data_IF_110698606640
#
_entry.id   IF_110698606640
#
_cell.length_a   1.000
_cell.length_b   1.000
_cell.length_c   1.000
_cell.angle_alpha   90.00
_cell.angle_beta   90.00
_cell.angle_gamma   90.00
#
_symmetry.space_group_name_H-M   'P 1'
#
loop_
_entity.id
_entity.type
_entity.pdbx_description
1 polymer ?
#
# COMPACT_ATOMS: atom_id res chain seq x y z
N UNK A 1 -0.82 20.10 -14.60
CA UNK A 1 -0.07 18.55 -15.00
C UNK A 1 0.26 18.37 -13.83
N UNK A 2 0.38 16.81 -13.45
CA UNK A 2 1.01 16.12 -12.28
C UNK A 2 2.61 16.35 -12.99
N UNK A 3 3.52 16.46 -12.18
CA UNK A 3 4.68 16.36 -12.18
C UNK A 3 5.38 14.87 -13.25
N UNK A 4 6.55 15.45 -13.79
CA UNK A 4 6.74 14.64 -14.40
C UNK A 4 7.58 13.37 -14.02
N UNK A 5 7.40 13.09 -12.85
CA UNK A 5 8.79 12.48 -11.79
C UNK A 5 7.52 11.91 -10.21
N UNK A 6 6.56 11.35 -10.50
CA UNK A 6 5.64 11.20 -9.13
C UNK A 6 5.45 9.61 -9.05
N UNK A 7 5.42 9.27 -7.66
CA UNK A 7 5.70 7.67 -7.55
C UNK A 7 4.39 6.70 -8.36
N UNK A 8 3.12 7.74 -8.92
CA UNK A 8 2.25 7.18 -9.70
C UNK A 8 1.91 7.92 -10.57
N UNK A 9 2.02 8.09 -11.96
CA UNK A 9 1.24 8.44 -13.14
C UNK A 9 -0.50 8.57 -13.10
N UNK A 10 -1.02 9.56 -14.00
CA UNK A 10 -2.19 9.38 -13.69
C UNK A 10 -2.69 7.94 -14.55
N UNK A 11 -3.93 7.58 -13.84
CA UNK A 11 -4.71 5.93 -14.18
C UNK A 11 -4.02 5.16 -13.20
N UNK A 12 -2.68 5.34 -12.61
CA UNK A 12 -2.60 4.37 -11.78
C UNK A 12 -3.51 3.39 -10.22
N UNK A 13 -3.63 2.82 -10.12
CA UNK A 13 -3.83 1.70 -9.22
C UNK A 13 -4.07 2.46 -7.65
N UNK A 14 -3.33 3.20 -7.52
CA UNK A 14 -3.20 4.30 -5.94
C UNK A 14 -4.83 5.12 -6.70
N UNK A 15 -4.66 5.58 -7.36
CA UNK A 15 -5.42 6.53 -7.96
C UNK A 15 -6.70 5.97 -8.01
N UNK A 16 -7.26 4.97 -8.30
CA UNK A 16 -8.44 3.90 -8.70
C UNK A 16 -8.66 3.60 -7.55
N UNK A 17 -8.03 3.20 -6.41
CA UNK A 17 -8.07 3.11 -4.72
C UNK A 17 -8.70 4.13 -4.18
N UNK A 18 -8.39 5.46 -4.48
CA UNK A 18 -8.82 6.83 -3.85
C UNK A 18 -10.15 6.89 -4.62
N UNK A 19 -10.15 6.83 -5.36
CA UNK A 19 -11.90 7.62 -5.99
C UNK A 19 -12.54 6.45 -5.95
N UNK A 20 -12.20 5.41 -5.83
CA UNK A 20 -13.52 4.54 -5.48
C UNK A 20 -13.74 3.96 -3.72
N UNK A 21 -12.61 4.27 -3.34
CA UNK A 21 -12.94 4.47 -1.69
C UNK A 21 -13.68 5.71 -1.53
N UNK A 22 -13.36 6.73 -1.87
CA UNK A 22 -14.14 8.31 -1.74
C UNK A 22 -15.31 8.20 -2.20
N UNK A 23 -15.70 7.57 -3.25
CA UNK A 23 -17.62 7.82 -4.05
C UNK A 23 -18.09 6.51 -3.62
N UNK A 24 -17.46 5.09 -3.51
CA UNK A 24 -18.29 4.05 -2.77
C UNK A 24 -18.98 3.50 -0.76
N UNK A 25 -17.74 4.39 -0.49
CA UNK A 25 -17.24 3.69 1.08
C UNK A 25 -18.64 4.93 1.65
N UNK A 26 -19.20 4.61 2.21
CA UNK A 26 -20.12 5.22 3.30
C UNK A 26 -19.35 6.50 4.36
N UNK A 27 -18.45 5.88 4.67
CA UNK A 27 -17.47 6.93 5.41
C UNK A 27 -17.03 8.49 4.90
N UNK A 28 -17.00 8.43 3.66
CA UNK A 28 -16.27 9.24 2.55
C UNK A 28 -17.56 9.57 1.48
N UNK A 29 -18.85 9.23 1.72
CA UNK A 29 -20.03 9.64 1.27
C UNK A 29 -20.27 11.38 1.40
N UNK A 30 -20.41 11.88 0.14
CA UNK A 30 -20.34 13.37 0.53
C UNK A 30 -19.45 14.39 0.29
N UNK A 31 -18.35 13.85 0.86
CA UNK A 31 -16.89 14.55 0.41
C UNK A 31 -16.62 14.93 -0.63
N UNK A 32 -16.15 16.23 -0.79
CA UNK A 32 -15.68 16.52 -1.88
C UNK A 32 -13.95 16.34 -2.07
N UNK A 33 -13.93 15.91 -3.37
CA UNK A 33 -11.35 15.29 -3.17
C UNK A 33 -11.19 15.55 -4.48
N UNK A 34 -10.38 15.42 -4.52
CA UNK A 34 -8.74 15.96 -5.69
C UNK A 34 -7.79 14.66 -5.31
N UNK A 35 -7.30 14.44 -6.18
CA UNK A 35 -6.28 13.45 -5.69
C UNK A 35 -5.00 14.18 -7.01
N UNK A 36 -4.02 13.78 -6.08
CA UNK A 36 -2.26 14.59 -6.65
C UNK A 36 -1.37 13.50 -5.80
N UNK A 37 -0.48 13.45 -6.83
CA UNK A 37 0.79 12.62 -7.05
C UNK A 37 1.72 13.35 -6.28
N UNK A 38 2.50 12.70 -5.84
CA UNK A 38 3.41 13.29 -5.01
C UNK A 38 5.13 12.28 -5.55
N UNK A 39 5.93 12.82 -5.83
CA UNK A 39 7.57 12.21 -6.25
C UNK A 39 8.13 10.99 -5.54
N UNK A 40 7.86 11.47 -4.75
CA UNK A 40 8.62 9.89 -3.30
C UNK A 40 7.23 10.20 -2.24
N UNK A 41 7.43 8.91 -1.30
CA UNK A 41 6.74 8.95 0.32
C UNK A 41 7.00 10.07 1.19
N UNK A 42 8.20 10.23 0.78
CA UNK A 42 8.77 11.46 1.98
C UNK A 42 7.91 12.87 1.52
N UNK A 43 8.12 13.25 0.39
CA UNK A 43 7.10 14.27 -0.10
C UNK A 43 5.77 14.21 -0.06
N UNK A 44 4.99 12.80 -0.14
CA UNK A 44 3.82 12.91 0.62
C UNK A 44 3.58 13.32 1.98
N UNK A 45 4.31 12.58 2.42
CA UNK A 45 4.62 12.60 4.18
C UNK A 45 4.86 14.58 4.61
N UNK A 46 5.82 15.06 3.59
CA UNK A 46 5.63 16.19 4.18
C UNK A 46 4.85 17.35 3.71
N UNK A 47 3.88 16.76 2.90
CA UNK A 47 2.76 17.60 2.31
C UNK A 47 1.44 17.12 3.36
N UNK A 48 1.44 16.08 3.94
CA UNK A 48 0.46 15.85 5.26
C UNK A 48 1.21 16.74 6.73
N UNK A 49 2.71 16.55 6.79
CA UNK A 49 3.13 17.65 8.21
C UNK A 49 2.59 19.36 7.72
N UNK A 50 2.76 19.47 6.54
CA UNK A 50 2.61 21.33 6.27
C UNK A 50 1.40 21.44 6.18
N UNK A 51 0.06 21.01 6.20
CA UNK A 51 -1.22 21.03 5.62
C UNK A 51 -1.59 20.93 4.56
N UNK A 52 -0.59 20.75 3.58
CA UNK A 52 -1.29 21.07 2.19
C UNK A 52 -1.99 19.89 1.36
N UNK A 53 -1.98 18.70 2.37
CA UNK A 53 -2.77 17.17 1.90
C UNK A 53 -3.16 17.04 3.26
N UNK A 54 -4.41 16.52 3.32
CA UNK A 54 -5.52 16.15 4.20
C UNK A 54 -5.04 14.70 4.58
N UNK A 55 -5.49 13.98 3.80
CA UNK A 55 -5.18 12.33 3.69
C UNK A 55 -4.05 12.26 2.37
N UNK A 56 -3.07 11.42 2.55
CA UNK A 56 -2.52 10.56 1.68
C UNK A 56 -2.91 9.21 1.55
N UNK A 57 -2.45 8.84 0.39
CA UNK A 57 -2.50 6.93 0.46
C UNK A 57 -1.30 6.26 -0.09
N UNK A 58 -1.00 5.01 0.64
CA UNK A 58 0.27 4.41 0.00
C UNK A 58 0.06 3.10 0.13
N UNK A 59 0.67 2.41 -1.14
CA UNK A 59 0.68 1.10 -0.90
C UNK A 59 1.54 0.19 0.17
N UNK A 60 1.32 -1.06 0.69
CA UNK A 60 1.60 -0.80 2.17
C UNK A 60 2.39 -2.90 1.43
N UNK A 61 1.22 -3.72 1.19
CA UNK A 61 1.68 -5.06 0.79
C UNK A 61 0.63 -5.11 -0.18
N UNK A 62 1.50 -6.13 -1.50
CA UNK A 62 0.18 -6.76 -2.46
C UNK A 62 0.57 -8.30 -1.94
N UNK A 63 -0.96 -8.70 -2.81
CA UNK A 63 -0.94 -10.27 -2.35
C UNK A 63 0.19 -11.12 -3.54
N UNK A 64 0.56 -10.54 -4.02
CA UNK A 64 1.65 -11.47 -5.38
C UNK A 64 2.83 -11.01 -4.78
N UNK A 65 3.18 -10.01 -4.29
CA UNK A 65 4.66 -9.57 -4.23
C UNK A 65 4.89 -9.17 -2.57
N UNK A 66 4.14 -9.65 -1.77
CA UNK A 66 4.36 -9.60 -0.39
C UNK A 66 4.60 -7.83 -0.14
N UNK A 67 5.29 -7.48 1.31
CA UNK A 67 5.23 -6.24 1.72
C UNK A 67 6.35 -5.31 0.91
N UNK A 68 5.33 -4.20 1.13
CA UNK A 68 5.97 -3.30 -0.01
C UNK A 68 7.11 -1.88 1.27
N UNK A 69 8.39 -2.84 1.35
CA UNK A 69 9.10 -2.50 2.88
C UNK A 69 9.72 -0.80 3.06
N UNK A 70 9.66 -0.51 1.82
CA UNK A 70 10.39 1.13 1.55
C UNK A 70 8.91 2.31 2.29
N UNK A 71 7.82 1.95 2.02
CA UNK A 71 6.41 2.06 2.44
C UNK A 71 6.36 1.84 4.14
N UNK A 72 6.62 0.48 4.48
CA UNK A 72 6.58 0.13 5.70
C UNK A 72 7.63 1.00 6.75
N UNK A 73 8.54 1.46 6.34
CA UNK A 73 9.61 1.50 6.97
C UNK A 73 10.04 3.28 6.83
N UNK A 74 8.90 3.83 6.29
CA UNK A 74 8.88 5.55 6.03
C UNK A 74 8.55 5.92 7.06
N UNK A 75 7.53 5.65 7.81
CA UNK A 75 7.02 6.56 9.15
C UNK A 75 7.63 6.46 10.64
N UNK A 76 8.40 5.10 10.34
CA UNK A 76 9.58 5.09 11.66
C UNK A 76 11.04 5.67 11.72
N UNK A 77 11.45 4.54 10.31
CA UNK A 77 13.17 5.04 9.54
C UNK A 77 13.39 6.25 9.09
N UNK A 78 12.32 6.77 8.30
CA UNK A 78 12.27 8.02 7.38
C UNK A 78 13.00 9.06 8.46
N UNK A 79 13.36 10.42 7.09
CA UNK A 79 13.81 11.15 7.55
C UNK A 79 13.22 12.20 8.21
N UNK A 80 11.27 11.89 8.34
CA UNK A 80 10.76 12.83 8.76
C UNK A 80 9.82 12.28 9.96
N UNK A 81 10.49 10.54 10.40
CA UNK A 81 10.28 10.31 11.84
C UNK A 81 10.33 11.25 13.09
N UNK A 82 9.27 11.25 13.68
CA UNK A 82 9.89 12.02 15.09
C UNK A 82 10.64 11.56 15.59
N UNK A 83 10.40 9.75 15.65
CA UNK A 83 11.63 8.78 16.34
C UNK A 83 13.10 9.49 16.06
N UNK A 84 13.31 9.33 14.78
CA UNK A 84 14.81 9.56 14.47
C UNK A 84 14.98 10.82 14.63
N UNK A 85 13.71 12.12 14.81
CA UNK A 85 14.09 13.43 15.41
C UNK A 85 14.37 13.65 16.62
N UNK A 86 14.45 12.95 17.92
CA UNK A 86 14.01 12.82 18.96
C UNK A 86 13.19 13.56 19.77
N UNK A 87 12.26 13.97 18.99
CA UNK A 87 10.88 15.13 19.38
C UNK A 87 9.81 14.50 19.47
N UNK A 88 9.84 13.80 20.71
CA UNK A 88 8.83 13.38 21.35
C UNK A 88 7.10 14.17 21.03
N UNK A 89 7.37 15.81 20.82
CA UNK A 89 6.16 16.22 20.20
C UNK A 89 6.08 17.17 19.71
N UNK A 90 6.96 16.61 18.34
CA UNK A 90 6.50 17.12 16.50
C UNK A 90 5.54 16.58 16.11
N UNK A 91 5.19 17.43 15.29
CA UNK A 91 4.25 16.38 14.53
C UNK A 91 4.10 15.23 13.29
N UNK A 92 3.43 14.91 13.61
CA UNK A 92 3.77 13.19 13.06
C UNK A 92 2.64 12.82 12.38
N UNK A 93 2.71 12.12 11.34
CA UNK A 93 1.59 11.55 10.19
C UNK A 93 1.53 10.32 10.82
N UNK A 94 0.32 10.16 11.11
CA UNK A 94 -0.25 9.17 11.54
C UNK A 94 -1.20 7.74 10.63
N UNK A 95 -1.12 6.81 10.90
CA UNK A 95 -1.86 5.73 10.07
C UNK A 95 -3.64 5.86 10.61
N UNK A 96 -4.63 6.10 9.39
CA UNK A 96 -5.45 6.55 9.87
C UNK A 96 -6.49 5.69 9.47
N UNK A 97 -6.33 4.77 8.56
CA UNK A 97 -7.22 3.71 7.62
C UNK A 97 -6.46 3.13 6.98
N UNK A 98 -7.03 1.94 6.77
CA UNK A 98 -6.89 0.61 5.42
C UNK A 98 -7.99 0.93 4.85
N UNK A 99 -7.14 0.25 3.60
CA UNK A 99 -8.56 -0.09 2.55
C UNK A 99 -7.50 -1.19 1.70
N UNK A 100 -8.29 -2.05 1.02
CA UNK A 100 -8.01 -2.91 0.65
C UNK A 100 -8.61 -3.04 -1.18
N UNK A 101 -7.81 -3.00 -2.00
CA UNK A 101 -7.75 -2.84 -3.38
C UNK A 101 -7.89 -3.51 -4.36
N UNK A 102 -8.89 -4.01 -5.25
CA UNK A 102 -8.79 -5.60 -6.07
C UNK A 102 -8.28 -4.57 -7.54
N UNK A 103 -7.20 -5.26 -8.11
CA UNK A 103 -6.22 -4.43 -9.27
C UNK A 103 -6.53 -5.36 -10.20
N UNK A 104 -7.89 -5.73 -11.17
CA UNK A 104 -7.72 -6.57 -12.21
C UNK A 104 -6.76 -5.96 -13.13
N UNK A 105 -6.26 -6.74 -14.03
CA UNK A 105 -5.31 -6.43 -15.22
C UNK A 105 -5.82 -6.21 -16.19
N UNK A 106 -5.76 -5.09 -17.27
CA UNK A 106 -6.36 -5.04 -18.50
C UNK A 106 -4.93 -4.92 -19.68
N UNK A 107 -5.26 -5.78 -20.46
CA UNK A 107 -4.12 -5.37 -21.68
C UNK A 107 -4.77 -3.86 -22.59
N UNK A 108 -4.09 -2.99 -22.63
CA UNK A 108 -4.30 -1.76 -23.25
C UNK A 108 -3.84 -1.52 -24.60
N UNK A 109 -3.98 -0.75 -25.67
CA UNK A 109 -3.42 -0.49 -26.37
C UNK A 109 -3.78 0.69 -27.55
N UNK A 110 -3.47 1.44 -28.15
CA UNK A 110 -3.84 2.14 -29.10
C UNK A 110 -4.97 2.12 -30.05
N UNK A 111 -6.16 2.65 -30.73
CA UNK A 111 -6.78 1.88 -31.37
C UNK A 111 -6.67 1.39 -32.93
N UNK A 112 -6.99 0.76 -33.64
CA UNK A 112 -6.58 -0.41 -34.35
C UNK A 112 -5.47 -1.89 -33.74
N UNK A 113 -4.77 -1.68 -32.80
CA UNK A 113 -4.55 -3.06 -32.09
C UNK A 113 -5.35 -3.91 -32.09
N UNK A 114 -4.54 -5.22 -32.57
CA UNK A 114 -4.69 -6.54 -32.55
C UNK A 114 -3.96 -7.24 -31.65
N UNK A 115 -4.36 -8.39 -31.08
CA UNK A 115 -3.54 -9.38 -30.04
C UNK A 115 -2.19 -9.92 -30.96
N UNK A 116 -2.38 -10.10 -32.45
CA UNK A 116 -1.66 -11.35 -33.04
C UNK A 116 -0.64 -9.97 -33.76
N UNK A 117 -1.03 -8.37 -33.81
CA UNK A 117 -0.27 -7.64 -33.91
C UNK A 117 0.88 -6.95 -32.77
N UNK A 118 0.33 -7.24 -31.35
CA UNK A 118 1.23 -6.93 -30.56
C UNK A 118 3.13 -7.43 -30.42
N UNK A 119 3.55 -6.67 -30.67
CA UNK A 119 5.42 -6.67 -30.70
C UNK A 119 6.39 -6.51 -29.14
N UNK A 120 5.48 -5.29 -28.44
CA UNK A 120 5.70 -4.86 -27.02
C UNK A 120 4.04 -4.45 -26.22
N UNK A 121 4.98 -5.21 -25.30
CA UNK A 121 3.73 -5.43 -23.73
C UNK A 121 4.63 -4.49 -22.74
N UNK A 122 4.25 -3.36 -21.88
CA UNK A 122 4.96 -1.96 -21.20
C UNK A 122 4.62 -2.43 -19.99
N UNK A 123 4.58 -2.97 -18.84
CA UNK A 123 3.99 -2.42 -17.60
C UNK A 123 5.58 -2.72 -16.37
N UNK A 124 4.99 -2.29 -14.79
CA UNK A 124 5.98 -2.48 -13.87
C UNK A 124 6.28 -4.12 -13.93
N UNK A 125 7.90 -3.98 -13.67
CA UNK A 125 8.04 -5.68 -13.50
C UNK A 125 7.45 -6.39 -12.79
N UNK A 126 6.79 -5.93 -11.70
CA UNK A 126 5.69 -7.19 -10.80
C UNK A 126 4.61 -7.53 -11.93
N UNK A 127 4.00 -6.95 -12.42
CA UNK A 127 2.56 -6.85 -13.52
C UNK A 127 3.21 -7.39 -14.66
N UNK A 128 4.28 -7.46 -15.60
CA UNK A 128 4.39 -8.39 -16.10
C UNK A 128 4.49 -9.61 -15.86
N UNK A 129 4.98 -9.96 -15.47
CA UNK A 129 5.62 -11.12 -14.00
C UNK A 129 3.85 -12.02 -13.21
N UNK A 130 3.05 -11.26 -13.23
CA UNK A 130 1.32 -11.33 -12.77
C UNK A 130 0.90 -11.97 -14.23
N UNK A 131 1.20 -11.68 -15.32
CA UNK A 131 0.26 -11.60 -16.25
C UNK A 131 1.09 -12.50 -17.19
N UNK A 132 2.52 -13.39 -17.02
CA UNK A 132 3.43 -13.92 -17.82
C UNK A 132 2.54 -15.26 -18.47
N UNK A 133 1.95 -16.27 -17.86
CA UNK A 133 0.95 -17.48 -18.40
C UNK A 133 0.08 -16.65 -19.52
N UNK A 134 -0.79 -15.88 -19.49
CA UNK A 134 -1.55 -15.09 -20.35
C UNK A 134 -0.77 -14.48 -21.87
N UNK A 135 0.39 -13.73 -21.33
CA UNK A 135 1.16 -13.15 -22.25
C UNK A 135 1.59 -14.22 -23.10
N UNK A 136 2.61 -15.17 -22.62
CA UNK A 136 3.06 -16.63 -23.17
C UNK A 136 1.82 -17.13 -24.45
N UNK A 137 0.67 -17.41 -24.01
CA UNK A 137 -0.36 -18.14 -24.72
C UNK A 137 -0.98 -17.02 -25.74
N UNK A 138 -1.42 -15.73 -25.20
CA UNK A 138 -1.93 -14.83 -26.57
C UNK A 138 -0.78 -14.22 -27.02
N UNK A 139 0.03 -13.63 -26.67
CA UNK A 139 1.31 -12.60 -27.37
C UNK A 139 2.86 -13.29 -27.05
N UNK A 140 3.10 -14.07 -27.78
CA UNK A 140 3.74 -14.60 -27.41
C UNK A 140 5.24 -14.37 -27.85
N UNK A 141 4.77 -13.55 -28.98
CA UNK A 141 6.22 -12.77 -30.12
C UNK A 141 6.40 -11.77 -29.53
N UNK A 142 5.46 -10.80 -28.22
CA UNK A 142 5.83 -9.13 -28.01
C UNK A 142 6.93 -9.27 -26.78
N UNK A 143 7.91 -8.32 -27.33
CA UNK A 143 8.60 -8.04 -26.48
C UNK A 143 8.09 -7.41 -24.68
N UNK A 144 8.43 -8.09 -23.23
CA UNK A 144 8.23 -7.02 -22.11
C UNK A 144 9.11 -6.14 -22.05
N UNK A 145 8.67 -5.11 -21.72
CA UNK A 145 9.11 -3.68 -21.35
C UNK A 145 9.01 -3.27 -20.13
N UNK A 146 10.12 -3.16 -19.07
CA UNK A 146 9.34 -2.59 -17.70
C UNK A 146 9.34 -1.20 -18.16
N UNK A 147 8.77 -0.91 -16.82
CA UNK A 147 8.04 0.67 -17.02
C UNK A 147 8.13 1.07 -15.28
N UNK A 148 7.97 2.44 -14.90
CA UNK A 148 8.32 2.65 -13.66
C UNK A 148 6.77 2.23 -12.98
N UNK A 149 5.83 2.02 -13.34
CA UNK A 149 4.69 1.86 -12.92
C UNK A 149 3.30 1.45 -14.14
N UNK A 150 2.26 0.97 -13.96
CA UNK A 150 1.47 1.15 -14.84
C UNK A 150 0.82 1.96 -15.15
N UNK A 151 0.95 3.37 -14.86
CA UNK A 151 0.09 4.70 -14.76
C UNK A 151 1.15 5.05 -16.06
N UNK A 152 2.72 4.99 -16.09
CA UNK A 152 3.80 5.24 -16.80
C UNK A 152 3.84 4.13 -17.94
N UNK A 153 3.11 3.42 -17.78
CA UNK A 153 3.21 2.28 -19.04
C UNK A 153 2.00 2.64 -19.84
N UNK A 154 0.65 3.23 -19.60
CA UNK A 154 -0.18 3.52 -19.99
C UNK A 154 0.14 4.97 -20.82
N UNK A 155 0.72 6.21 -19.80
CA UNK A 155 0.81 7.36 -20.62
C UNK A 155 2.26 6.80 -22.06
N UNK A 156 2.98 6.25 -21.69
CA UNK A 156 4.49 6.03 -22.80
C UNK A 156 3.06 5.49 -23.98
N UNK A 157 2.46 4.73 -23.98
CA UNK A 157 1.74 3.82 -25.13
C UNK A 157 0.92 5.02 -26.08
N UNK A 158 0.10 5.96 -25.04
CA UNK A 158 -1.05 6.55 -25.58
C UNK A 158 -0.03 8.01 -26.32
N UNK A 159 0.99 8.08 -25.58
CA UNK A 159 1.94 9.68 -26.37
C UNK A 159 2.66 8.88 -27.58
N UNK A 160 2.84 7.06 -27.30
CA UNK A 160 3.32 6.59 -28.69
C UNK A 160 2.39 6.63 -29.69
N UNK A 161 0.90 6.17 -29.59
CA UNK A 161 0.40 5.83 -30.06
C UNK A 161 0.36 4.78 -31.55
N UNK A 162 1.48 4.15 -31.54
CA UNK A 162 1.54 2.84 -32.07
C UNK A 162 1.13 1.34 -31.29
N UNK A 163 -0.02 1.32 -32.25
CA UNK A 163 -0.77 -0.12 -32.43
C UNK A 163 -0.22 -1.41 -32.43
N UNK A 164 1.44 -1.63 -32.28
CA UNK A 164 1.92 -2.65 -32.35
C UNK A 164 2.53 -2.93 -30.60
N UNK A 165 2.56 -1.60 -30.03
CA UNK A 165 2.66 -1.29 -28.57
C UNK A 165 1.57 -1.67 -27.67
N UNK A 166 1.72 -2.67 -26.67
CA UNK A 166 0.82 -2.29 -25.96
C UNK A 166 0.87 -2.32 -23.93
N UNK A 167 0.13 -1.94 -23.18
CA UNK A 167 0.31 -1.64 -21.84
C UNK A 167 -0.07 -2.86 -20.82
N UNK A 168 -0.17 -2.92 -19.60
CA UNK A 168 -0.94 -3.57 -18.98
C UNK A 168 -0.86 -2.63 -17.80
N UNK A 169 -2.29 -2.49 -17.30
CA UNK A 169 -2.67 -1.28 -16.37
C UNK A 169 -4.06 -1.46 -15.79
N UNK A 170 -4.74 -0.91 -15.12
CA UNK A 170 -6.23 -0.76 -14.68
C UNK A 170 -6.80 0.13 -15.03
N UNK A 171 -8.42 -0.11 -14.81
CA UNK A 171 -9.39 0.30 -15.53
C UNK A 171 -9.13 2.05 -15.95
N UNK A 172 -8.42 2.78 -14.58
CA UNK A 172 -8.67 4.51 -14.65
C UNK A 172 -7.43 4.45 -15.71
N UNK A 173 -6.78 3.91 -16.46
CA UNK A 173 -5.73 4.30 -17.43
C UNK A 173 -6.86 4.57 -19.17
N UNK A 174 -8.25 4.00 -18.85
CA UNK A 174 -8.91 4.09 -20.25
C UNK A 174 -9.58 5.09 -19.80
N UNK A 175 -9.92 5.84 -18.64
CA UNK A 175 -10.43 7.23 -18.29
C UNK A 175 -9.85 8.30 -18.60
N UNK A 176 -8.47 8.36 -18.07
CA UNK A 176 -7.29 9.42 -18.52
C UNK A 176 -6.74 9.63 -19.94
N UNK A 177 -6.60 8.32 -20.74
CA UNK A 177 -5.94 8.62 -21.61
C UNK A 177 -6.75 7.78 -22.77
N UNK A 178 -7.63 8.84 -23.92
CA UNK A 178 -8.49 9.18 -24.79
C UNK A 178 -8.11 8.20 -26.09
N UNK A 179 -6.51 8.11 -26.20
CA UNK A 179 -6.30 7.15 -27.34
C UNK A 179 -5.61 5.24 -27.06
N UNK A 180 -6.51 5.16 -26.07
CA UNK A 180 -6.53 3.81 -25.40
C UNK A 180 -7.90 3.10 -25.58
N UNK A 181 -7.46 1.78 -26.05
CA UNK A 181 -8.78 0.63 -25.85
C UNK A 181 -8.43 -0.45 -25.26
N UNK A 182 -9.44 -1.02 -24.71
CA UNK A 182 -8.92 -2.45 -24.01
C UNK A 182 -9.03 -3.96 -25.06
N UNK A 183 -8.31 -4.63 -25.08
CA UNK A 183 -7.46 -5.83 -25.71
C UNK A 183 -8.33 -7.25 -25.23
N UNK A 184 -8.13 -6.77 -23.67
CA UNK A 184 -8.24 -7.92 -23.52
C UNK A 184 -8.15 -7.65 -21.17
N UNK A 185 -9.37 -8.26 -20.47
CA UNK A 185 -9.32 -8.08 -19.08
C UNK A 185 -9.20 -9.14 -18.53
N UNK A 186 -8.43 -9.43 -17.12
CA UNK A 186 -8.80 -10.45 -16.15
C UNK A 186 -7.23 -11.25 -16.72
N UNK A 187 -6.52 -10.88 -17.13
CA UNK A 187 -4.65 -11.18 -17.64
C UNK A 187 -4.07 -11.98 -16.67
N UNK A 188 -4.40 -11.60 -15.37
CA UNK A 188 -3.44 -12.01 -13.92
C UNK A 188 -3.22 -13.51 -14.16
N UNK A 189 -2.43 -14.21 -13.65
CA UNK A 189 -2.23 -16.07 -13.47
C UNK A 189 -3.38 -15.82 -12.76
N UNK A 190 -3.69 -15.76 -11.59
CA UNK A 190 -4.09 -15.79 -10.83
C UNK A 190 -5.79 -15.29 -10.74
N UNK A 191 -6.21 -15.40 -11.28
CA UNK A 191 -8.14 -14.09 -11.69
C UNK A 191 -8.70 -13.98 -10.28
N UNK A 192 -8.83 -13.17 -10.03
CA UNK A 192 -9.97 -12.45 -8.84
C UNK A 192 -8.92 -12.29 -7.26
N UNK A 193 -7.74 -12.51 -7.74
CA UNK A 193 -6.50 -12.88 -6.32
C UNK A 193 -5.93 -11.83 -6.29
N UNK A 194 -5.79 -10.85 -7.33
CA UNK A 194 -4.86 -9.74 -6.97
C UNK A 194 -5.42 -8.32 -6.45
N UNK A 195 -5.01 -8.38 -5.33
CA UNK A 195 -5.02 -7.32 -4.35
C UNK A 195 -3.93 -6.52 -3.65
N UNK A 196 -3.95 -5.28 -3.53
CA UNK A 196 -2.94 -4.45 -2.96
C UNK A 196 -3.76 -3.92 -1.81
N UNK A 197 -2.86 -3.87 -0.37
CA UNK A 197 -3.61 -3.12 0.56
C UNK A 197 -2.82 -1.52 1.03
N UNK A 198 -3.76 -0.61 0.99
CA UNK A 198 -2.98 0.58 1.48
C UNK A 198 -3.33 1.10 2.90
N UNK A 199 -2.34 1.85 3.24
CA UNK A 199 -2.75 2.53 4.46
C UNK A 199 -2.95 4.13 3.98
N UNK A 200 -4.81 4.77 4.84
CA UNK A 200 -4.22 6.33 4.58
C UNK A 200 -3.62 6.91 5.75
N UNK A 201 -3.03 8.03 5.42
CA UNK A 201 -2.53 8.64 6.26
C UNK A 201 -2.66 9.83 6.91
N UNK A 202 -2.74 10.53 7.85
CA UNK A 202 -3.05 11.98 8.55
C UNK A 202 -2.52 12.59 9.07
N UNK A 203 -2.52 13.84 9.37
CA UNK A 203 -2.14 14.46 10.94
C UNK A 203 -2.94 14.39 11.76
N UNK A 204 -4.01 13.84 12.11
CA UNK A 204 -5.08 13.89 12.98
C UNK A 204 -4.41 12.55 13.52
N UNK A 205 -4.32 11.81 14.17
CA UNK A 205 -4.51 10.35 14.86
C UNK A 205 -6.36 9.83 14.15
N UNK A 206 -7.05 8.82 14.10
CA UNK A 206 -8.05 8.25 14.00
C UNK A 206 -8.59 8.12 15.07
N UNK A 207 -9.77 8.02 15.56
CA UNK A 207 -10.43 7.85 16.28
C UNK A 207 -10.84 6.44 16.44
N UNK A 208 -10.28 4.79 17.33
CA UNK A 208 -10.67 3.83 17.10
C UNK A 208 -12.51 3.81 17.29
N UNK A 209 -12.74 3.71 16.32
CA UNK A 209 -14.60 3.40 15.61
C UNK A 209 -14.40 1.83 16.25
N UNK A 210 -15.58 1.18 17.52
CA UNK A 210 -15.79 -0.42 17.13
C UNK A 210 -16.66 -0.67 15.64
N UNK A 211 -17.08 -0.36 15.06
CA UNK A 211 -17.31 0.14 13.59
C UNK A 211 -16.30 -0.25 12.56
N UNK A 212 -16.08 -1.35 11.66
CA UNK A 212 -15.05 -1.46 10.30
C UNK A 212 -14.10 -2.47 11.16
N UNK A 213 -14.20 -3.05 12.34
CA UNK A 213 -13.31 -3.84 12.44
C UNK A 213 -11.86 -3.33 12.94
N UNK A 214 -11.92 -2.52 13.72
CA UNK A 214 -10.55 -1.87 13.83
C UNK A 214 -8.95 -2.74 13.87
N UNK A 215 -8.23 -2.07 13.42
CA UNK A 215 -6.63 -2.51 13.70
C UNK A 215 -6.08 -1.41 14.45
N UNK A 216 -4.83 -1.79 14.88
CA UNK A 216 -3.27 -1.11 15.38
C UNK A 216 -2.55 -1.49 14.56
N UNK A 217 -1.87 -0.89 14.11
CA UNK A 217 -0.52 -1.23 13.22
C UNK A 217 0.47 -0.50 14.40
N UNK A 218 1.24 -1.44 15.04
CA UNK A 218 2.77 -1.50 15.59
C UNK A 218 4.22 -1.31 14.69
N UNK A 219 5.04 -0.66 15.57
CA UNK A 219 6.53 -0.66 15.08
C UNK A 219 6.90 -0.99 16.65
N UNK A 220 7.79 -2.42 16.61
CA UNK A 220 8.54 -2.90 17.68
C UNK A 220 9.96 -3.28 17.72
N UNK A 221 11.06 -2.17 18.21
CA UNK A 221 12.29 -2.50 18.05
C UNK A 221 12.90 -3.48 19.29
N UNK A 222 13.60 -4.11 18.91
CA UNK A 222 13.80 -5.19 19.88
C UNK A 222 15.30 -5.60 19.60
N UNK A 223 16.54 -5.98 20.50
CA UNK A 223 17.61 -6.71 20.19
C UNK A 223 17.09 -7.95 19.60
N UNK A 224 18.48 -8.96 19.09
CA UNK A 224 18.46 -9.36 18.61
C UNK A 224 18.89 -10.77 19.62
N UNK A 225 18.26 -11.67 20.21
CA UNK A 225 18.23 -12.75 21.42
C UNK A 225 17.43 -13.61 21.20
N UNK A 226 17.30 -14.89 21.84
CA UNK A 226 17.04 -15.84 21.59
C UNK A 226 15.61 -15.75 22.22
N UNK A 227 14.61 -16.00 21.71
CA UNK A 227 13.11 -15.65 21.69
C UNK A 227 12.61 -14.62 22.02
N UNK A 228 13.26 -13.21 21.53
CA UNK A 228 12.29 -11.74 21.38
C UNK A 228 11.14 -11.87 20.56
N UNK A 229 11.45 -12.39 19.01
CA UNK A 229 10.23 -12.25 19.11
C UNK A 229 9.00 -13.06 19.27
N UNK A 230 9.07 -14.21 20.02
CA UNK A 230 8.59 -14.85 20.39
C UNK A 230 7.87 -14.47 21.93
N UNK A 231 8.27 -13.72 22.79
CA UNK A 231 7.73 -12.56 23.24
C UNK A 231 7.02 -11.50 23.10
N UNK A 232 7.15 -10.99 21.94
CA UNK A 232 6.40 -10.29 21.56
C UNK A 232 5.38 -10.18 21.13
N UNK A 233 5.38 -11.80 20.20
CA UNK A 233 4.02 -12.38 20.01
C UNK A 233 2.83 -12.61 21.41
N UNK A 234 3.29 -13.04 22.31
CA UNK A 234 3.20 -13.73 23.88
C UNK A 234 2.02 -12.64 24.08
N UNK A 235 2.85 -11.06 23.95
CA UNK A 235 1.80 -10.20 24.66
C UNK A 235 0.63 -10.42 24.19
N UNK A 236 0.21 -10.29 22.61
CA UNK A 236 -0.89 -10.62 22.05
C UNK A 236 -1.80 -11.70 22.44
N UNK A 237 -0.69 -12.99 21.80
CA UNK A 237 -1.55 -14.46 21.89
C UNK A 237 -2.26 -15.18 23.03
N UNK A 238 -1.33 -14.32 24.48
CA UNK A 238 -2.00 -14.51 25.68
C UNK A 238 -3.10 -14.09 26.36
N UNK A 239 -3.66 -12.78 25.32
CA UNK A 239 -4.97 -12.36 25.47
C UNK A 239 -5.70 -12.56 24.26
N UNK A 240 -5.80 -13.67 23.46
CA UNK A 240 -6.60 -14.15 22.40
C UNK A 240 -6.48 -13.00 21.28
N UNK A 241 -5.72 -12.26 21.35
CA UNK A 241 -5.73 -10.86 19.84
C UNK A 241 -4.90 -11.46 18.88
N UNK A 242 -5.65 -11.14 17.96
CA UNK A 242 -5.12 -12.04 16.38
C UNK A 242 -3.98 -10.56 16.19
N UNK A 243 -2.82 -11.41 15.53
CA UNK A 243 -1.34 -10.94 14.94
C UNK A 243 -2.18 -11.05 13.35
N UNK A 244 -2.22 -10.01 12.60
CA UNK A 244 -3.28 -10.11 11.33
C UNK A 244 -1.82 -9.91 10.21
N UNK A 245 -0.75 -9.15 10.41
CA UNK A 245 0.36 -9.30 10.18
C UNK A 245 1.96 -9.21 10.73
N UNK A 246 2.75 -9.44 10.22
CA UNK A 246 4.00 -9.72 11.04
C UNK A 246 5.18 -9.00 9.83
N UNK A 247 6.18 -8.51 10.21
CA UNK A 247 7.23 -7.95 8.93
C UNK A 247 8.60 -7.94 9.98
N UNK A 248 9.83 -8.53 9.60
CA UNK A 248 10.91 -8.60 10.39
C UNK A 248 11.94 -7.63 9.81
N UNK A 249 12.63 -6.48 9.97
CA UNK A 249 13.45 -5.89 9.49
C UNK A 249 14.39 -5.27 10.08
N UNK A 250 15.50 -5.50 9.83
CA UNK A 250 17.37 -4.97 10.33
C UNK A 250 16.85 -3.66 10.61
N UNK A 251 17.42 -2.91 11.84
CA UNK A 251 17.70 -1.85 11.86
C UNK A 251 18.19 -0.79 10.60
N UNK A 252 17.51 0.33 10.72
CA UNK A 252 18.35 1.26 9.81
C UNK A 252 18.87 2.02 10.40
N UNK A 253 20.72 1.83 10.63
CA UNK A 253 21.72 2.69 10.97
C UNK A 253 21.05 4.24 11.28
N UNK A 254 21.34 4.51 12.57
CA UNK A 254 21.32 5.94 12.68
C UNK A 254 19.41 6.77 13.10
N UNK A 255 18.52 5.75 13.26
CA UNK A 255 17.51 6.57 14.13
C UNK A 255 17.48 6.03 15.34
N UNK A 256 18.05 5.32 16.41
CA UNK A 256 18.84 4.86 17.50
C UNK A 256 20.14 4.57 17.52
N UNK A 257 20.52 4.09 18.65
CA UNK A 257 22.29 3.67 19.01
C UNK A 257 21.55 2.16 18.77
N UNK A 258 21.76 1.92 17.68
CA UNK A 258 21.18 0.09 17.36
C UNK A 258 22.95 -0.51 17.60
N UNK A 259 23.09 -1.01 19.14
CA UNK A 259 24.32 -1.65 19.58
C UNK A 259 24.81 -2.75 18.63
N UNK A 260 23.42 -3.42 17.18
CA UNK A 260 24.51 -4.13 16.28
C UNK A 260 23.36 -4.21 15.16
N UNK A 261 24.13 -4.50 14.48
CA UNK A 261 23.75 -4.70 12.86
C UNK A 261 22.65 -5.18 12.68
N UNK A 262 22.44 -6.11 13.94
CA UNK A 262 21.16 -7.78 13.80
C UNK A 262 20.28 -7.21 14.44
N UNK A 263 20.07 -6.33 14.94
CA UNK A 263 18.87 -5.93 16.19
C UNK A 263 17.89 -5.59 15.12
N UNK A 264 16.62 -5.91 15.59
CA UNK A 264 15.25 -5.80 14.68
C UNK A 264 14.25 -4.43 14.96
N UNK A 265 13.46 -4.07 13.98
CA UNK A 265 12.05 -3.92 14.37
C UNK A 265 11.19 -4.79 13.55
N UNK A 266 10.37 -5.01 14.27
CA UNK A 266 9.34 -6.06 13.39
C UNK A 266 7.88 -4.98 13.95
N UNK A 267 7.32 -4.99 12.32
CA UNK A 267 6.36 -3.55 12.08
C UNK A 267 4.73 -6.00 12.16
N UNK A 268 4.15 -5.01 13.47
CA UNK A 268 2.74 -6.39 13.77
C UNK A 268 1.36 -4.84 13.23
N UNK A 269 0.67 -5.91 12.74
CA UNK A 269 -1.07 -5.46 12.95
C UNK A 269 -1.82 -6.06 13.92
N UNK A 270 -2.70 -5.71 14.99
CA UNK A 270 -3.12 -6.40 15.86
C UNK A 270 -4.64 -6.04 15.48
N UNK A 271 -5.68 -7.24 15.42
CA UNK A 271 -7.19 -6.51 15.63
C UNK A 271 -7.60 -5.75 17.25
N UNK A 272 -8.26 -4.88 17.18
CA UNK A 272 -8.53 -4.48 18.14
C UNK A 272 -7.92 -3.19 18.26
N UNK A 273 -8.73 -1.92 19.35
CA UNK A 273 -7.92 -0.56 19.64
C UNK A 273 -7.65 -0.86 20.92
N UNK A 274 -6.48 0.16 21.40
CA UNK A 274 -6.37 0.20 23.12
C UNK A 274 -7.36 1.17 23.97
N UNK A 275 -8.48 2.55 22.79
CA UNK A 275 -8.71 3.43 23.89
C UNK A 275 -10.09 2.51 24.16
N UNK A 276 -10.73 1.07 23.08
CA UNK A 276 -12.19 0.54 23.36
C UNK A 276 -11.51 -0.88 24.21
N UNK A 277 -10.47 -1.12 23.75
CA UNK A 277 -9.87 -2.68 23.90
C UNK A 277 -9.12 -2.80 25.08
N UNK A 278 -9.54 -3.23 26.33
CA UNK A 278 -8.32 -3.24 27.34
C UNK A 278 -7.19 -4.08 27.16
N UNK A 279 -7.46 -5.78 26.64
CA UNK A 279 -6.61 -6.42 26.11
C UNK A 279 -5.95 -5.52 25.21
N UNK A 280 -5.65 -5.43 24.48
CA UNK A 280 -4.82 -4.61 23.30
C UNK A 280 -3.57 -3.47 24.09
N UNK A 281 -4.67 -2.78 25.10
CA UNK A 281 -3.66 -1.60 25.63
C UNK A 281 -2.67 -1.97 26.44
N UNK A 282 -2.82 -3.15 27.23
CA UNK A 282 -2.11 -4.46 28.10
C UNK A 282 -1.09 -4.97 27.63
N UNK A 283 -1.87 -5.34 26.03
CA UNK A 283 -1.02 -5.70 25.66
C UNK A 283 0.95 -4.84 25.01
N UNK A 284 0.54 -3.86 24.53
CA UNK A 284 0.87 -2.59 24.30
C UNK A 284 1.73 -2.18 25.69
N UNK A 285 1.18 -2.07 26.66
CA UNK A 285 2.29 -1.92 28.07
C UNK A 285 3.23 -3.08 28.65
N UNK A 286 2.44 -4.36 28.30
CA UNK A 286 3.45 -5.44 28.21
C UNK A 286 4.91 -5.16 27.78
N UNK A 287 4.54 -5.42 25.97
CA UNK A 287 5.65 -4.75 24.88
C UNK A 287 6.75 -3.96 25.85
N UNK A 288 5.88 -2.78 26.65
CA UNK A 288 7.10 -1.40 26.89
C UNK A 288 8.00 -2.44 28.00
N UNK A 289 7.63 -3.25 28.41
CA UNK A 289 8.79 -3.29 29.46
C UNK A 289 10.05 -4.01 29.21
N UNK A 290 9.67 -4.42 28.03
CA UNK A 290 11.07 -5.28 27.57
C UNK A 290 11.70 -5.16 26.23
N UNK A 291 10.85 -4.70 25.00
CA UNK A 291 11.60 -3.66 24.06
C UNK A 291 11.92 -2.51 24.35
N UNK A 292 12.87 -2.32 23.18
CA UNK A 292 13.98 -1.24 23.32
C UNK A 292 12.88 0.30 22.90
N UNK A 293 12.16 -0.11 22.02
CA UNK A 293 10.94 1.06 21.79
C UNK A 293 9.85 0.03 21.06
N UNK A 294 8.56 0.94 21.07
CA UNK A 294 7.27 0.94 21.12
C UNK A 294 6.68 2.11 20.15
N UNK A 295 6.61 1.82 18.93
CA UNK A 295 6.18 3.01 18.05
C UNK A 295 4.37 2.88 17.52
N UNK A 296 3.37 3.77 18.35
CA UNK A 296 2.18 3.16 17.80
C UNK A 296 1.84 4.14 15.89
N UNK A 297 1.84 3.47 15.21
CA UNK A 297 1.63 3.85 14.02
C UNK A 297 0.16 4.10 13.86
N UNK A 298 -0.80 3.46 14.35
CA UNK A 298 -2.04 4.17 14.53
C UNK A 298 -3.35 3.17 14.99
N UNK A 299 -4.23 3.57 14.78
CA UNK A 299 -5.44 2.58 15.46
C UNK A 299 -6.23 2.75 14.44
N UNK A 300 -6.68 2.57 13.73
CA UNK A 300 -7.52 2.82 12.70
C UNK A 300 -8.90 1.78 11.87
N UNK A 301 -10.04 2.36 11.45
CA UNK A 301 -10.91 1.64 10.70
C UNK A 301 -10.23 0.64 9.85
N UNK A 302 -10.52 -0.09 9.20
CA UNK A 302 -10.47 -1.32 7.91
C UNK A 302 -11.63 -0.78 7.28
N UNK A 303 -11.67 -0.24 6.75
CA UNK A 303 -12.46 0.34 4.94
C UNK A 303 -12.51 -1.10 4.25
N UNK A 304 -13.70 -1.50 4.21
CA UNK A 304 -14.07 -3.01 3.20
C UNK A 304 -15.16 -2.11 2.17
N UNK A 305 -14.87 -2.45 0.93
CA UNK A 305 -16.15 -2.33 0.10
C UNK A 305 -16.72 -4.28 -0.49
N UNK A 306 -17.70 -3.97 -0.44
CA UNK A 306 -18.24 -5.30 -0.97
C UNK A 306 -18.57 -5.71 -2.50
N UNK A 307 -17.04 -6.79 -2.79
CA UNK A 307 -16.73 -7.01 -3.83
C UNK A 307 -18.05 -7.92 -4.46
N UNK A 308 -18.63 -7.35 -5.62
CA UNK A 308 -19.88 -7.88 -6.20
C UNK A 308 -19.12 -9.06 -6.83
N UNK A 309 -19.82 -10.01 -6.47
CA UNK A 309 -19.49 -11.61 -6.97
C UNK A 309 -18.46 -11.99 -5.85
N UNK A 310 -18.74 -11.75 -4.51
CA UNK A 310 -18.29 -12.90 -3.26
C UNK A 310 -18.14 -11.84 -1.96
N UNK A 311 -18.86 -12.16 -0.91
CA UNK A 311 -18.19 -11.46 -0.06
C UNK A 311 -17.15 -12.04 0.86
N UNK A 312 -16.09 -11.62 0.60
CA UNK A 312 -15.00 -11.67 1.58
C UNK A 312 -15.39 -11.65 3.33
N UNK A 313 -15.88 -11.92 4.00
CA UNK A 313 -15.20 -12.29 5.43
C UNK A 313 -13.86 -11.81 5.45
N UNK A 314 -12.84 -11.08 6.09
CA UNK A 314 -11.69 -11.48 6.73
C UNK A 314 -12.06 -12.72 8.09
N UNK A 315 -11.52 -13.98 7.64
CA UNK A 315 -11.47 -15.01 9.23
C UNK A 315 -10.03 -14.42 9.69
#
# INVERSE_FOLDING_TARGET
MAPENTIDAPGSYSQAAIERLFTRHSAFTGRVFSTRSYPSEEKLQQAILDGELELGLIAIENSHTGTLHTTLTMLVDGRLSPVRAGLANAPRVHVVGEYIHAEPHRLLAPPGATLEGIEEVRSHPHVLEQCSRWLDDHVPRARRVAELGTGWASKAINELGDPSIAAIAGEKALEHYDNLIELAQGIETYPSATFTRFWLLGLEPAKGERHHEPRTSLAIRTKNRPGALFRVLACFALRDINVCTIECRPHVRGAVEAHSPWDYTMYLDVDGVPDLDPGVCEAIMNLREFADDVILLGSYPRYTLEVMNGTWTST
#
